data_IF_055121302757
#
_entry.id   IF_055121302757
#
_cell.length_a   1.000
_cell.length_b   1.000
_cell.length_c   1.000
_cell.angle_alpha   90.00
_cell.angle_beta   90.00
_cell.angle_gamma   90.00
#
_symmetry.space_group_name_H-M   'P 1'
#
loop_
_entity.id
_entity.type
_entity.pdbx_description
1 polymer ?
#
# COMPACT_ATOMS: atom_id res chain seq x y z
N UNK A 1 -6.50 -31.27 13.42
CA UNK A 1 -5.22 -31.82 13.26
C UNK A 1 -4.12 -31.11 13.03
N UNK A 2 -2.61 -30.93 13.29
CA UNK A 2 -1.75 -30.14 13.30
C UNK A 2 -1.56 -29.91 12.01
N UNK A 3 -0.87 -28.94 11.30
CA UNK A 3 -0.69 -28.44 10.45
C UNK A 3 0.69 -29.04 9.88
N UNK A 4 1.22 -29.57 8.78
CA UNK A 4 2.75 -29.98 8.10
C UNK A 4 3.21 -28.96 8.43
N UNK A 5 4.93 -29.47 8.35
CA UNK A 5 5.75 -28.38 7.87
C UNK A 5 5.62 -27.44 6.68
N UNK A 6 4.97 -28.14 5.36
CA UNK A 6 4.82 -27.60 4.15
C UNK A 6 3.35 -26.83 4.41
N UNK A 7 2.52 -27.55 5.28
CA UNK A 7 1.34 -26.69 5.24
C UNK A 7 1.33 -25.43 5.88
N UNK A 8 1.66 -25.49 7.27
CA UNK A 8 2.12 -24.25 8.02
C UNK A 8 3.16 -22.88 6.79
N UNK A 9 3.54 -22.97 6.04
CA UNK A 9 4.53 -22.33 5.17
C UNK A 9 3.34 -21.89 4.29
N UNK A 10 3.13 -22.35 4.00
CA UNK A 10 1.97 -21.98 2.69
C UNK A 10 0.98 -20.90 3.51
N UNK A 11 0.08 -21.56 4.61
CA UNK A 11 -0.37 -20.75 5.41
C UNK A 11 0.06 -19.35 5.43
N UNK A 12 1.22 -19.25 6.29
CA UNK A 12 2.24 -18.42 6.26
C UNK A 12 1.98 -16.98 5.52
N UNK A 13 2.18 -17.64 3.63
CA UNK A 13 1.68 -16.69 2.57
C UNK A 13 0.66 -15.47 3.23
N UNK A 14 -0.60 -16.59 3.62
CA UNK A 14 -1.91 -15.40 3.75
C UNK A 14 -1.91 -14.79 5.14
N UNK A 15 -1.35 -15.46 6.36
CA UNK A 15 -1.44 -15.73 7.38
C UNK A 15 -0.49 -14.27 7.72
N UNK A 16 0.57 -14.36 7.26
CA UNK A 16 2.09 -13.67 7.93
C UNK A 16 2.65 -12.76 7.03
N UNK A 17 3.57 -11.50 8.09
CA UNK A 17 4.79 -10.68 6.96
C UNK A 17 5.65 -10.12 7.58
N UNK A 18 7.04 -10.18 7.78
CA UNK A 18 7.88 -9.65 8.61
C UNK A 18 8.69 -10.27 9.10
N UNK A 19 9.47 -9.99 9.68
CA UNK A 19 10.16 -11.01 10.69
C UNK A 19 10.84 -10.34 12.18
N UNK A 20 10.87 -10.78 13.31
CA UNK A 20 11.19 -10.48 14.70
C UNK A 20 10.19 -9.66 14.70
N UNK A 21 10.57 -8.45 15.52
CA UNK A 21 9.79 -7.33 16.16
C UNK A 21 8.75 -6.94 15.03
N UNK A 22 9.12 -6.80 13.65
CA UNK A 22 7.98 -6.32 12.70
C UNK A 22 7.64 -7.49 12.02
N UNK A 23 6.98 -8.33 13.02
CA UNK A 23 6.13 -9.61 12.13
C UNK A 23 4.32 -9.19 12.60
N UNK A 24 3.92 -9.30 11.55
CA UNK A 24 2.54 -8.95 11.54
C UNK A 24 2.06 -10.63 11.17
N UNK A 25 0.89 -10.75 12.32
CA UNK A 25 0.26 -11.75 11.93
C UNK A 25 -1.32 -11.75 12.75
N UNK A 26 -2.01 -12.41 11.24
CA UNK A 26 -3.34 -12.44 11.21
C UNK A 26 -3.84 -13.60 11.57
N UNK A 27 -5.19 -13.62 12.42
CA UNK A 27 -5.61 -14.73 12.84
C UNK A 27 -5.93 -15.78 12.00
N UNK A 28 -6.60 -17.00 12.56
CA UNK A 28 -7.08 -18.09 11.47
C UNK A 28 -8.66 -17.50 10.71
N UNK A 29 -9.52 -16.85 11.55
CA UNK A 29 -11.00 -16.20 11.24
C UNK A 29 -10.57 -15.35 10.25
N UNK A 30 -9.35 -14.42 10.54
CA UNK A 30 -9.12 -13.27 9.44
C UNK A 30 -8.88 -14.17 8.16
N UNK A 31 -8.21 -14.34 8.12
CA UNK A 31 -7.43 -15.60 6.76
C UNK A 31 -8.98 -16.04 6.21
N UNK A 32 -10.25 -17.34 6.66
CA UNK A 32 -11.32 -17.47 6.51
C UNK A 32 -11.76 -16.34 5.50
N UNK A 33 -12.26 -15.51 6.47
CA UNK A 33 -12.62 -14.19 6.13
C UNK A 33 -12.66 -13.34 4.90
N UNK A 34 -11.28 -13.22 4.84
CA UNK A 34 -10.76 -12.61 3.48
C UNK A 34 -10.28 -14.04 1.90
N UNK A 35 -10.81 -15.17 2.23
CA UNK A 35 -10.86 -15.68 1.55
C UNK A 35 -12.34 -16.27 0.76
N UNK A 36 -13.31 -16.15 1.80
CA UNK A 36 -14.39 -15.43 1.60
C UNK A 36 -14.76 -14.50 0.67
N UNK A 37 -14.23 -13.07 1.07
CA UNK A 37 -14.36 -11.75 0.27
C UNK A 37 -13.12 -12.29 -1.09
N UNK A 38 -12.63 -12.64 -1.04
CA UNK A 38 -11.54 -13.12 -2.25
C UNK A 38 -12.69 -14.12 -3.23
N UNK A 39 -13.51 -14.92 -2.71
CA UNK A 39 -14.27 -16.15 -3.59
C UNK A 39 -15.67 -15.10 -4.05
N UNK A 40 -15.98 -14.25 -3.05
CA UNK A 40 -17.26 -13.37 -3.91
C UNK A 40 -16.95 -12.30 -4.74
N UNK A 41 -15.49 -11.61 -4.66
CA UNK A 41 -14.39 -10.76 -5.52
C UNK A 41 -14.65 -11.75 -6.97
N UNK A 42 -14.17 -12.31 -6.97
CA UNK A 42 -13.96 -13.09 -7.78
C UNK A 42 -15.17 -13.98 -9.08
N UNK A 43 -16.02 -14.20 -8.21
CA UNK A 43 -17.39 -15.59 -8.86
C UNK A 43 -18.64 -14.18 -8.41
N UNK A 44 -18.28 -13.03 -8.47
CA UNK A 44 -19.85 -12.01 -8.88
C UNK A 44 -20.68 -12.43 -7.48
N UNK A 45 -20.28 -12.52 -6.00
CA UNK A 45 -21.13 -12.63 -4.89
C UNK A 45 -21.67 -13.73 -4.98
N UNK A 46 -20.72 -14.83 -5.65
CA UNK A 46 -21.73 -15.80 -5.63
C UNK A 46 -21.34 -16.56 -4.18
N UNK A 47 -22.48 -17.53 -3.77
CA UNK A 47 -22.67 -18.27 -2.36
C UNK A 47 -21.95 -19.64 -2.68
N UNK A 48 -21.06 -20.08 -1.49
CA UNK A 48 -20.75 -21.68 -1.94
C UNK A 48 -21.02 -22.42 -0.64
N UNK A 49 -21.25 -23.71 -0.44
CA UNK A 49 -22.00 -24.66 0.68
C UNK A 49 -21.41 -24.59 2.07
N UNK A 50 -20.02 -24.57 1.90
CA UNK A 50 -18.33 -24.01 2.68
C UNK A 50 -18.55 -23.01 3.25
N UNK A 51 -18.99 -22.27 2.81
CA UNK A 51 -19.10 -20.72 3.42
C UNK A 51 -20.05 -20.55 4.67
N UNK A 52 -19.50 -20.44 5.56
CA UNK A 52 -19.94 -19.96 7.06
C UNK A 52 -21.12 -18.67 7.60
N UNK A 53 -21.98 -18.98 7.52
CA UNK A 53 -23.01 -17.50 7.41
C UNK A 53 -22.49 -16.30 8.29
N UNK A 54 -22.01 -16.81 9.31
CA UNK A 54 -21.55 -15.26 10.27
C UNK A 54 -20.45 -15.07 9.37
N UNK A 55 -19.26 -15.38 9.19
CA UNK A 55 -18.53 -14.89 8.52
C UNK A 55 -18.51 -14.78 7.18
N UNK A 56 -19.66 -14.85 6.44
CA UNK A 56 -20.25 -13.95 5.30
C UNK A 56 -20.67 -12.97 5.02
N UNK A 57 -21.66 -13.01 6.36
CA UNK A 57 -22.41 -11.91 6.67
C UNK A 57 -21.55 -10.56 6.81
N UNK A 58 -20.23 -10.96 7.63
CA UNK A 58 -19.14 -9.90 7.60
C UNK A 58 -18.14 -9.32 6.12
N UNK A 59 -18.27 -10.44 5.53
CA UNK A 59 -17.45 -10.50 4.44
C UNK A 59 -18.64 -9.91 3.29
N UNK A 60 -18.92 -9.63 3.34
CA UNK A 60 -20.65 -9.09 2.28
C UNK A 60 -20.27 -7.65 2.36
N UNK A 61 -19.86 -6.88 4.07
CA UNK A 61 -19.80 -5.56 4.61
C UNK A 61 -18.86 -5.12 3.46
N UNK A 62 -17.59 -5.51 2.60
CA UNK A 62 -16.73 -5.45 2.04
C UNK A 62 -15.52 -4.86 3.31
N UNK A 63 -14.27 -5.07 2.72
CA UNK A 63 -13.09 -5.37 3.41
C UNK A 63 -12.55 -3.95 4.45
N UNK A 64 -13.32 -2.45 3.70
CA UNK A 64 -13.33 -1.23 4.46
C UNK A 64 -14.15 -0.96 5.04
N UNK A 65 -15.01 -1.75 5.04
CA UNK A 65 -16.81 -1.39 5.78
C UNK A 65 -16.49 -2.84 7.53
N UNK A 66 -15.56 -3.28 7.52
CA UNK A 66 -15.21 -4.59 8.28
C UNK A 66 -14.30 -3.75 9.70
N UNK A 67 -14.92 -3.89 10.81
CA UNK A 67 -14.43 -2.68 12.15
C UNK A 67 -13.95 -4.15 12.79
N UNK A 68 -13.24 -3.47 13.91
CA UNK A 68 -12.33 -4.71 14.93
C UNK A 68 -13.67 -4.96 15.70
N UNK A 69 -15.13 -4.70 16.21
CA UNK A 69 -15.97 -5.47 16.83
C UNK A 69 -16.28 -6.78 15.85
N UNK A 70 -16.77 -6.63 14.50
CA UNK A 70 -16.78 -7.39 13.12
C UNK A 70 -16.42 -8.43 13.19
N UNK A 71 -14.47 -8.39 13.24
CA UNK A 71 -13.73 -9.71 13.72
C UNK A 71 -14.01 -10.14 15.21
N UNK A 72 -13.79 -9.53 16.06
CA UNK A 72 -14.14 -10.23 17.31
C UNK A 72 -15.04 -10.68 17.75
N UNK A 73 -16.22 -10.56 17.10
CA UNK A 73 -17.76 -11.31 16.89
C UNK A 73 -17.67 -12.90 15.73
N UNK A 74 -16.86 -12.88 15.32
CA UNK A 74 -16.30 -13.93 14.11
C UNK A 74 -15.85 -15.12 15.30
N UNK A 75 -16.09 -16.28 14.99
CA UNK A 75 -15.95 -17.55 15.53
C UNK A 75 -14.68 -17.50 15.71
N UNK A 76 -14.21 -18.09 16.67
CA UNK A 76 -12.85 -18.74 16.90
C UNK A 76 -12.89 -20.09 15.86
N UNK A 77 -11.72 -19.19 15.16
CA UNK A 77 -11.10 -20.39 14.13
C UNK A 77 -9.78 -20.85 14.73
N UNK A 78 -8.76 -22.64 14.19
CA UNK A 78 -7.69 -22.57 13.93
C UNK A 78 -7.14 -23.14 12.77
N UNK A 79 -5.65 -22.94 13.02
CA UNK A 79 -4.92 -23.26 11.45
C UNK A 79 -5.39 -24.31 10.34
N UNK A 80 -5.75 -25.23 11.12
CA UNK A 80 -5.98 -26.76 10.50
C UNK A 80 -7.63 -26.18 9.83
N UNK A 81 -8.71 -25.60 9.90
CA UNK A 81 -9.87 -24.84 9.68
C UNK A 81 -9.74 -24.43 8.31
N UNK A 82 -9.19 -23.01 8.69
CA UNK A 82 -8.55 -22.22 7.67
C UNK A 82 -7.99 -22.85 6.50
N UNK A 83 -6.94 -23.51 6.69
CA UNK A 83 -6.08 -24.09 5.79
C UNK A 83 -7.18 -25.19 4.85
N UNK A 84 -7.78 -25.73 5.64
CA UNK A 84 -9.22 -26.60 4.61
C UNK A 84 -9.94 -25.19 4.08
N UNK A 85 -10.67 -24.76 4.26
CA UNK A 85 -11.29 -23.58 3.89
C UNK A 85 -9.97 -22.74 2.50
N UNK A 86 -8.75 -22.58 2.30
CA UNK A 86 -8.05 -21.93 1.32
C UNK A 86 -8.14 -23.04 0.44
N UNK A 87 -8.25 -24.36 0.76
CA UNK A 87 -8.29 -25.99 -0.36
C UNK A 87 -9.55 -25.64 -1.03
N UNK A 88 -10.51 -25.65 -0.08
CA UNK A 88 -12.09 -25.31 -0.64
C UNK A 88 -12.22 -24.34 -1.79
N UNK A 89 -11.24 -23.19 -1.81
CA UNK A 89 -11.41 -21.93 -2.29
C UNK A 89 -10.67 -22.05 -3.67
N UNK A 90 -9.84 -23.43 -3.78
CA UNK A 90 -8.90 -23.35 -4.77
C UNK A 90 -7.76 -22.70 -4.48
N UNK A 91 -7.22 -21.99 -3.56
CA UNK A 91 -6.03 -21.36 -3.63
C UNK A 91 -4.86 -22.14 -3.47
N UNK A 92 -4.61 -23.35 -3.44
CA UNK A 92 -3.45 -24.47 -3.57
C UNK A 92 -3.24 -23.93 -4.80
N UNK A 93 -3.76 -24.08 -5.93
CA UNK A 93 -2.57 -23.43 -7.16
C UNK A 93 -2.50 -22.37 -7.26
N UNK A 94 -1.55 -21.90 -7.65
CA UNK A 94 -1.05 -21.06 -7.84
C UNK A 94 -0.84 -19.92 -9.31
N UNK A 95 -1.48 -20.80 -9.87
CA UNK A 95 -1.94 -20.30 -11.44
C UNK A 95 -3.42 -19.47 -11.48
N UNK A 96 -4.23 -20.00 -10.54
CA UNK A 96 -5.09 -19.22 -10.36
C UNK A 96 -5.26 -17.99 -9.78
N UNK A 97 -6.53 -17.68 -10.45
CA UNK A 97 -6.49 -15.66 -9.82
C UNK A 97 -6.80 -16.05 -8.24
N UNK A 98 -7.33 -17.01 -7.95
CA UNK A 98 -8.07 -16.79 -6.13
C UNK A 98 -6.79 -16.38 -5.79
N UNK A 99 -5.30 -17.59 -6.34
CA UNK A 99 -4.21 -17.52 -5.07
C UNK A 99 -3.41 -15.89 -5.50
N UNK A 100 -3.75 -15.34 -6.44
CA UNK A 100 -2.57 -13.91 -6.69
C UNK A 100 -3.91 -12.52 -5.52
N UNK A 101 -4.78 -13.25 -5.72
CA UNK A 101 -5.80 -12.29 -4.86
C UNK A 101 -6.37 -12.35 -3.75
N UNK A 102 -6.05 -14.00 -3.11
CA UNK A 102 -6.05 -13.75 -1.75
C UNK A 102 -4.83 -13.25 -1.30
N UNK A 103 -3.82 -13.60 -1.77
CA UNK A 103 -2.30 -13.32 -1.32
C UNK A 103 -2.08 -11.69 -1.24
N UNK A 104 -2.80 -11.14 -2.12
CA UNK A 104 -2.77 -9.26 -2.60
C UNK A 104 -3.12 -8.80 -1.04
N UNK A 105 -4.71 -9.27 -1.55
CA UNK A 105 -5.65 -9.07 -0.15
C UNK A 105 -5.45 -9.02 1.38
N UNK A 106 -4.65 -10.18 1.39
CA UNK A 106 -3.99 -10.17 2.57
C UNK A 106 -3.01 -9.59 3.19
N UNK A 107 -1.67 -9.15 2.10
CA UNK A 107 -0.84 -7.94 1.82
C UNK A 107 -1.89 -6.96 2.53
N UNK A 108 -2.55 -6.24 1.85
CA UNK A 108 -2.89 -5.27 2.00
C UNK A 108 -3.68 -4.85 3.53
N UNK A 109 -4.55 -6.20 4.01
CA UNK A 109 -5.32 -6.22 5.14
C UNK A 109 -3.90 -6.43 6.15
N UNK A 110 -2.87 -6.92 6.33
CA UNK A 110 -2.45 -7.15 7.37
C UNK A 110 -1.27 -5.85 7.47
N UNK A 111 -0.82 -5.50 6.21
CA UNK A 111 -0.38 -3.55 6.55
C UNK A 111 -1.21 -2.76 7.42
N UNK A 112 -2.92 -2.87 6.98
CA UNK A 112 -3.49 -1.58 7.84
C UNK A 112 -3.42 -2.46 9.09
N UNK A 113 -3.41 -3.93 9.69
CA UNK A 113 -3.01 -4.13 10.95
C UNK A 113 -2.06 -3.89 11.57
N UNK A 114 -0.96 -3.63 10.70
CA UNK A 114 0.56 -3.35 11.26
C UNK A 114 0.40 -1.52 11.48
N UNK A 115 -0.24 -0.91 10.66
CA UNK A 115 -0.24 0.65 10.58
C UNK A 115 -1.58 0.82 11.74
N UNK A 116 -2.54 0.06 12.06
CA UNK A 116 -3.22 0.68 13.63
C UNK A 116 -2.52 0.17 14.89
N UNK A 117 -1.42 -1.01 14.96
CA UNK A 117 -0.53 -1.12 15.80
C UNK A 117 0.65 -0.11 16.24
N UNK A 118 1.04 0.34 15.04
CA UNK A 118 1.23 1.65 15.22
C UNK A 118 1.18 3.02 15.78
N UNK A 119 -0.50 2.82 15.48
CA UNK A 119 -1.19 4.12 15.95
C UNK A 119 -1.11 3.87 17.33
N UNK A 120 -1.78 2.78 17.83
CA UNK A 120 -1.62 2.23 19.26
C UNK A 120 -0.47 2.85 19.62
N UNK A 121 0.34 1.98 19.51
CA UNK A 121 1.78 1.78 20.25
C UNK A 121 2.88 2.74 20.45
N UNK A 122 2.91 3.37 18.81
CA UNK A 122 3.89 4.82 19.17
C UNK A 122 4.25 5.71 20.26
N UNK A 123 4.82 5.49 21.12
CA UNK A 123 4.76 6.36 22.12
C UNK A 123 4.67 8.39 21.59
N UNK A 124 4.87 8.76 22.46
CA UNK A 124 5.10 10.65 22.80
C UNK A 124 6.78 10.30 22.76
N UNK A 125 7.07 11.41 22.30
CA UNK A 125 8.68 12.33 22.20
C UNK A 125 8.97 12.27 23.41
N UNK A 126 10.30 11.94 23.98
CA UNK A 126 10.77 12.56 25.10
C UNK A 126 11.44 13.92 25.02
N UNK A 127 11.68 14.12 26.19
CA UNK A 127 12.53 15.65 26.59
C UNK A 127 13.02 15.77 25.17
N UNK A 128 14.46 14.64 25.95
CA UNK A 128 15.78 14.73 24.37
C UNK A 128 15.46 15.05 22.84
N UNK A 129 13.93 14.66 22.91
CA UNK A 129 14.30 14.38 21.41
C UNK A 129 13.02 15.74 20.43
N UNK A 130 12.76 16.68 21.49
CA UNK A 130 11.84 17.64 21.13
C UNK A 130 12.76 19.30 21.67
N UNK A 131 13.44 19.02 22.66
CA UNK A 131 14.33 19.93 23.01
C UNK A 131 14.81 21.41 22.33
N UNK A 132 15.57 20.50 21.51
CA UNK A 132 16.42 21.78 20.79
C UNK A 132 15.30 22.52 19.51
N UNK A 133 14.03 22.08 19.40
CA UNK A 133 13.13 22.59 18.56
C UNK A 133 12.62 23.47 19.32
N UNK A 134 12.28 24.01 20.68
CA UNK A 134 11.84 25.34 21.46
C UNK A 134 12.68 26.35 20.89
N UNK A 135 14.15 26.67 20.72
CA UNK A 135 14.97 27.55 20.51
C UNK A 135 14.08 28.47 19.41
N UNK A 136 13.15 27.86 18.33
CA UNK A 136 12.50 28.38 17.37
C UNK A 136 11.63 29.33 17.61
N UNK A 137 11.06 28.67 18.46
CA UNK A 137 9.34 29.27 19.10
C UNK A 137 9.22 29.66 20.27
N UNK A 138 10.69 29.86 21.50
CA UNK A 138 10.10 30.31 22.67
C UNK A 138 10.00 31.42 23.13
N UNK A 139 9.28 31.83 23.33
CA UNK A 139 8.75 33.32 23.95
C UNK A 139 7.05 33.92 23.23
N UNK A 140 6.93 32.93 22.43
CA UNK A 140 5.98 33.37 21.64
C UNK A 140 4.33 32.80 22.18
N UNK A 141 4.13 31.69 23.52
CA UNK A 141 3.28 31.72 23.89
C UNK A 141 3.65 30.92 25.49
N UNK A 142 2.80 30.69 26.33
CA UNK A 142 2.83 30.35 27.55
C UNK A 142 3.74 29.10 27.31
N UNK A 143 4.88 28.55 28.17
CA UNK A 143 6.20 27.55 28.40
C UNK A 143 5.21 25.97 28.16
N UNK A 144 3.95 25.92 28.95
CA UNK A 144 3.40 24.37 28.88
C UNK A 144 2.63 24.28 27.98
N UNK A 145 1.41 25.48 27.15
CA UNK A 145 1.55 25.18 25.69
C UNK A 145 2.63 24.88 25.17
N UNK A 146 3.49 25.49 24.38
CA UNK A 146 4.71 25.67 23.71
C UNK A 146 5.22 23.65 23.96
N UNK A 147 5.62 23.41 24.95
CA UNK A 147 6.08 21.92 25.02
C UNK A 147 4.81 21.40 24.78
N UNK A 148 3.44 20.88 25.35
CA UNK A 148 2.38 20.11 25.03
C UNK A 148 1.88 20.11 23.01
N UNK A 149 2.62 21.31 22.45
CA UNK A 149 2.42 21.22 21.35
C UNK A 149 3.67 20.95 20.57
N UNK A 150 4.73 20.89 20.88
CA UNK A 150 5.75 20.43 20.78
C UNK A 150 5.97 19.07 20.70
N UNK A 151 4.71 18.40 21.53
CA UNK A 151 4.95 16.82 21.60
C UNK A 151 3.89 16.29 20.87
N UNK A 152 3.12 16.48 20.47
CA UNK A 152 1.81 16.38 19.42
C UNK A 152 2.15 16.36 18.48
N UNK A 153 2.99 17.51 17.41
CA UNK A 153 3.26 17.89 16.56
C UNK A 153 4.49 16.68 16.33
N UNK A 154 5.46 16.74 17.34
CA UNK A 154 6.38 15.15 16.68
C UNK A 154 5.42 13.75 16.94
N UNK A 155 4.74 13.76 17.70
CA UNK A 155 3.79 12.34 17.32
C UNK A 155 3.20 12.23 15.94
N UNK A 156 2.35 13.45 15.42
CA UNK A 156 1.81 13.59 14.42
C UNK A 156 3.43 13.21 13.10
N UNK A 157 4.29 13.89 13.18
CA UNK A 157 5.05 13.68 12.38
C UNK A 157 5.54 12.24 12.31
N UNK A 158 5.92 11.19 13.88
CA UNK A 158 6.03 10.12 13.52
C UNK A 158 5.08 9.15 13.05
N UNK A 159 4.03 9.31 12.86
CA UNK A 159 2.88 8.88 12.71
C UNK A 159 2.54 8.74 10.43
N UNK A 160 2.79 9.84 10.72
CA UNK A 160 2.61 10.77 9.35
C UNK A 160 3.88 9.67 8.68
N UNK A 161 5.25 10.06 8.94
CA UNK A 161 6.09 9.34 8.70
C UNK A 161 6.23 7.79 8.41
N UNK A 162 5.33 7.07 9.46
CA UNK A 162 5.31 5.70 9.74
C UNK A 162 4.01 5.67 8.90
N UNK A 163 2.96 6.26 8.07
CA UNK A 163 2.11 6.13 7.00
C UNK A 163 2.92 5.75 5.80
N UNK A 164 3.66 6.80 5.60
CA UNK A 164 4.17 7.62 4.39
C UNK A 164 4.94 6.01 3.94
N UNK A 165 6.02 5.13 4.53
CA UNK A 165 6.61 4.42 4.97
C UNK A 165 5.72 2.95 4.61
N UNK A 166 4.76 3.01 5.34
CA UNK A 166 3.60 1.62 5.16
C UNK A 166 3.06 1.63 3.82
N UNK A 167 2.79 2.90 3.33
CA UNK A 167 2.17 3.36 1.79
C UNK A 167 3.21 2.55 0.86
N UNK A 168 4.37 3.16 0.80
CA UNK A 168 5.34 3.42 -0.01
C UNK A 168 5.57 1.17 -0.04
N UNK A 169 5.34 0.67 0.84
CA UNK A 169 5.68 -0.97 1.44
C UNK A 169 3.85 -1.54 1.04
N UNK A 170 3.60 -1.02 0.61
CA UNK A 170 1.78 -1.56 0.51
C UNK A 170 1.37 -1.00 -1.58
N UNK A 171 1.53 -0.08 -1.66
CA UNK A 171 0.69 0.60 -3.06
C UNK A 171 1.62 0.35 -4.04
N UNK A 172 3.03 0.04 -4.18
CA UNK A 172 3.38 -0.15 -5.28
C UNK A 172 3.74 -2.22 -5.65
N UNK A 173 3.99 -2.53 -4.20
CA UNK A 173 3.97 -4.01 -4.17
C UNK A 173 2.57 -4.44 -5.04
N UNK A 174 0.84 -4.00 -4.38
CA UNK A 174 -0.24 -4.22 -4.74
C UNK A 174 -0.27 -3.96 -6.58
N UNK A 175 0.37 -2.83 -7.17
CA UNK A 175 0.10 -2.49 -8.61
C UNK A 175 1.14 -3.98 -9.54
N UNK A 176 2.00 -3.95 -8.65
CA UNK A 176 3.07 -4.89 -9.43
C UNK A 176 2.66 -6.44 -9.52
N UNK A 177 1.90 -6.46 -8.21
CA UNK A 177 1.26 -8.44 -8.24
C UNK A 177 -0.27 -8.05 -8.91
N UNK A 178 -0.98 -6.50 -9.18
CA UNK A 178 -2.24 -6.51 -10.03
C UNK A 178 -2.05 -6.88 -11.85
N UNK A 179 -0.46 -6.62 -11.86
CA UNK A 179 -0.26 -6.54 -13.60
C UNK A 179 0.81 -8.12 -13.32
N UNK A 180 0.64 -8.85 -12.61
CA UNK A 180 1.62 -10.10 -13.03
C UNK A 180 3.17 -9.70 -12.57
N UNK A 181 3.52 -8.22 -12.79
CA UNK A 181 4.46 -8.04 -12.47
C UNK A 181 5.92 -8.63 -11.46
N UNK A 182 7.21 -8.08 -11.49
CA UNK A 182 8.60 -7.95 -10.61
C UNK A 182 8.62 -6.73 -10.45
N UNK A 183 9.26 -6.20 -9.09
CA UNK A 183 9.65 -5.33 -8.54
C UNK A 183 11.72 -5.47 -9.29
N UNK A 184 12.51 -5.09 -9.72
CA UNK A 184 13.30 -5.44 -9.70
C UNK A 184 14.81 -4.36 -9.12
N UNK A 185 15.24 -4.98 -8.29
CA UNK A 185 16.63 -4.11 -7.98
C UNK A 185 17.76 -4.33 -9.32
N UNK A 186 18.51 -3.09 -8.85
CA UNK A 186 19.64 -2.45 -9.43
C UNK A 186 20.62 -3.91 -10.05
N UNK A 187 20.83 -4.81 -8.71
CA UNK A 187 21.86 -6.32 -8.89
C UNK A 187 21.01 -6.50 -9.95
N UNK A 188 20.21 -7.15 -10.28
CA UNK A 188 19.21 -7.94 -10.67
C UNK A 188 18.17 -7.47 -11.96
N UNK A 189 18.25 -6.53 -12.13
CA UNK A 189 17.66 -5.65 -12.97
C UNK A 189 17.88 -5.94 -14.87
N UNK A 190 16.89 -5.94 -15.49
CA UNK A 190 16.56 -6.09 -17.03
C UNK A 190 17.20 -4.71 -18.15
N UNK A 191 16.97 -4.03 -16.69
CA UNK A 191 17.54 -2.69 -17.25
C UNK A 191 18.71 -2.19 -17.01
N UNK A 192 19.32 -1.77 -18.04
CA UNK A 192 20.85 -0.82 -17.77
C UNK A 192 20.99 0.20 -18.22
N UNK A 193 21.94 1.13 -17.10
CA UNK A 193 22.37 2.76 -17.79
C UNK A 193 23.16 2.41 -19.06
N UNK A 194 22.86 3.60 -19.90
CA UNK A 194 23.55 3.85 -20.86
C UNK A 194 24.18 4.44 -20.76
N UNK A 195 25.54 4.74 -21.50
CA UNK A 195 26.83 6.30 -21.77
C UNK A 195 26.29 7.18 -22.64
N UNK A 196 26.59 8.57 -22.85
CA UNK A 196 26.65 9.51 -23.79
C UNK A 196 26.59 8.91 -25.09
N UNK A 197 27.24 8.01 -25.39
CA UNK A 197 27.82 7.43 -26.95
C UNK A 197 26.60 6.35 -26.92
N UNK A 198 25.13 5.97 -26.02
CA UNK A 198 24.18 5.24 -26.60
C UNK A 198 24.68 3.55 -26.28
N UNK A 199 26.34 3.46 -25.82
CA UNK A 199 26.54 1.86 -25.00
C UNK A 199 25.90 1.62 -24.23
N UNK A 200 25.42 0.55 -23.97
CA UNK A 200 24.75 -0.26 -22.55
C UNK A 200 26.22 -0.61 -21.42
N UNK A 201 25.80 -0.15 -20.55
CA UNK A 201 26.65 -0.54 -19.39
C UNK A 201 26.47 -1.86 -18.59
N UNK A 202 26.24 -3.31 -18.57
CA UNK A 202 26.02 -4.40 -18.02
C UNK A 202 26.17 -4.21 -16.68
N UNK A 203 27.71 -3.78 -15.57
CA UNK A 203 27.25 -4.03 -14.72
C UNK A 203 26.23 -2.95 -13.46
N UNK A 204 25.79 -1.42 -14.61
CA UNK A 204 25.22 -0.29 -14.11
C UNK A 204 23.70 -0.82 -13.92
N UNK A 205 22.49 -1.78 -13.42
CA UNK A 205 21.61 -1.99 -13.47
C UNK A 205 20.49 -0.88 -12.85
N UNK A 206 19.57 -0.60 -13.50
CA UNK A 206 18.40 0.38 -12.82
C UNK A 206 17.44 -0.45 -11.87
N UNK A 207 16.87 0.38 -10.99
CA UNK A 207 15.46 -0.31 -9.88
C UNK A 207 14.60 -0.06 -11.15
N UNK A 208 13.73 -1.10 -10.87
CA UNK A 208 12.69 -1.14 -12.11
C UNK A 208 11.07 -1.52 -11.34
N UNK A 209 10.56 -0.65 -10.58
CA UNK A 209 9.01 -0.52 -10.05
C UNK A 209 8.48 -2.07 -10.35
N UNK A 210 8.09 -2.13 -11.97
CA UNK A 210 7.67 -3.56 -12.48
C UNK A 210 7.79 -3.62 -13.89
N UNK A 211 8.42 -5.23 -13.72
CA UNK A 211 8.95 -5.48 -14.83
C UNK A 211 7.62 -7.06 -15.53
N UNK A 212 6.97 -6.56 -16.67
CA UNK A 212 6.11 -8.09 -16.92
C UNK A 212 6.78 -8.67 -17.71
N UNK A 213 6.67 -9.90 -17.20
CA UNK A 213 8.11 -10.72 -18.56
C UNK A 213 7.53 -10.84 -19.51
N UNK A 214 5.71 -11.55 -19.63
CA UNK A 214 5.43 -11.69 -21.01
C UNK A 214 4.87 -10.75 -21.79
N UNK A 215 4.83 -9.57 -21.99
CA UNK A 215 4.47 -8.37 -22.44
C UNK A 215 5.77 -8.22 -22.63
N UNK A 216 6.97 -8.26 -22.19
CA UNK A 216 8.40 -7.33 -21.93
C UNK A 216 8.55 -5.79 -22.05
N UNK A 217 7.43 -5.91 -21.15
CA UNK A 217 6.55 -4.36 -20.22
C UNK A 217 7.48 -3.43 -19.18
N UNK A 218 8.26 -2.57 -18.62
CA UNK A 218 8.34 -1.98 -17.78
C UNK A 218 7.86 -0.56 -17.81
N UNK A 219 7.31 -0.70 -16.06
CA UNK A 219 6.58 -0.29 -15.66
C UNK A 219 7.14 1.01 -14.74
N UNK A 220 6.91 2.57 -14.93
CA UNK A 220 7.44 3.64 -13.81
C UNK A 220 6.27 4.05 -13.02
N UNK A 221 5.86 3.79 -11.54
CA UNK A 221 4.59 3.79 -11.19
C UNK A 221 5.01 5.20 -10.34
N UNK A 222 4.11 6.41 -10.07
CA UNK A 222 4.49 7.36 -10.11
C UNK A 222 3.36 8.12 -9.15
N UNK A 223 3.25 8.65 -7.95
CA UNK A 223 2.23 8.66 -7.45
C UNK A 223 2.15 10.21 -7.97
N UNK A 224 2.88 11.24 -8.44
CA UNK A 224 3.15 12.72 -8.29
C UNK A 224 4.76 13.07 -9.06
N UNK A 225 4.48 13.23 -10.13
CA UNK A 225 5.82 14.47 -10.63
C UNK A 225 5.97 15.89 -9.90
N UNK A 226 6.96 15.49 -9.02
CA UNK A 226 7.19 16.53 -8.06
C UNK A 226 8.49 17.73 -8.95
N UNK A 227 8.57 19.02 -8.40
CA UNK A 227 9.82 20.02 -8.24
C UNK A 227 10.36 19.73 -6.99
N UNK A 228 11.12 18.62 -6.52
CA UNK A 228 12.10 18.57 -5.60
C UNK A 228 12.85 19.69 -5.87
N UNK A 229 13.24 20.52 -4.77
CA UNK A 229 14.25 21.60 -4.38
C UNK A 229 15.39 21.28 -5.06
N UNK A 230 16.24 20.05 -4.50
CA UNK A 230 17.52 19.38 -5.18
C UNK A 230 17.53 18.73 -6.49
N UNK A 231 16.42 18.65 -7.66
CA UNK A 231 15.93 17.87 -8.41
C UNK A 231 16.87 18.16 -9.90
N UNK A 232 17.81 18.28 -9.99
CA UNK A 232 18.28 18.51 -11.91
C UNK A 232 18.94 17.24 -12.00
N UNK A 233 19.91 16.93 -10.63
CA UNK A 233 20.23 15.53 -11.34
C UNK A 233 19.59 14.27 -11.52
N UNK A 234 18.64 14.02 -10.00
CA UNK A 234 17.55 12.80 -10.59
C UNK A 234 16.81 13.01 -11.59
N UNK A 235 16.25 14.46 -12.36
CA UNK A 235 15.27 14.30 -13.14
C UNK A 235 16.04 14.26 -14.33
N UNK A 236 17.45 14.22 -14.65
CA UNK A 236 17.69 13.32 -15.77
C UNK A 236 18.07 12.05 -15.75
N UNK A 237 18.12 11.37 -14.54
CA UNK A 237 17.61 10.05 -14.30
C UNK A 237 16.61 9.52 -14.97
N UNK A 238 15.36 10.11 -14.56
CA UNK A 238 14.12 10.45 -14.94
C UNK A 238 13.83 10.17 -16.73
N UNK A 239 14.11 10.96 -17.29
CA UNK A 239 14.43 11.37 -18.51
C UNK A 239 15.30 10.21 -19.21
N UNK A 240 16.53 9.81 -18.85
CA UNK A 240 17.23 8.42 -19.60
C UNK A 240 16.78 7.35 -19.37
N UNK A 241 15.65 7.14 -18.38
CA UNK A 241 15.42 5.40 -17.78
C UNK A 241 14.43 5.06 -19.74
N UNK A 242 13.31 5.59 -20.11
CA UNK A 242 13.26 5.12 -21.03
C UNK A 242 13.54 4.59 -22.11
N UNK A 243 14.79 5.21 -22.46
CA UNK A 243 15.37 4.86 -23.40
C UNK A 243 16.62 3.67 -23.20
N UNK A 244 17.03 3.26 -21.92
CA UNK A 244 17.24 2.68 -21.44
C UNK A 244 16.76 1.26 -21.03
N UNK A 245 15.81 1.46 -20.73
CA UNK A 245 14.44 0.20 -21.72
C UNK A 245 14.40 -0.43 -22.60
N UNK A 246 14.17 0.81 -23.61
CA UNK A 246 14.17 0.28 -24.95
C UNK A 246 15.63 -0.12 -25.57
N UNK A 247 16.35 -0.03 -24.99
CA UNK A 247 18.41 -0.29 -25.22
C UNK A 247 18.17 -2.00 -25.12
N UNK A 248 17.23 -1.80 -24.13
CA UNK A 248 17.20 -3.67 -23.51
C UNK A 248 15.70 -4.42 -24.10
N UNK A 249 15.42 -3.87 -25.37
CA UNK A 249 14.44 -4.44 -26.13
C UNK A 249 13.15 -4.53 -25.41
N UNK A 250 13.02 -3.90 -24.60
CA UNK A 250 11.68 -3.76 -23.59
C UNK A 250 10.60 -2.61 -23.97
N UNK A 251 9.79 -2.30 -23.50
CA UNK A 251 8.30 -1.10 -23.47
C UNK A 251 8.55 -0.23 -22.70
N UNK A 252 8.85 0.83 -22.56
CA UNK A 252 8.68 1.52 -21.54
C UNK A 252 7.24 2.12 -21.22
N UNK A 253 6.15 1.81 -19.89
CA UNK A 253 5.67 2.37 -19.75
C UNK A 253 5.42 3.02 -18.75
N UNK A 254 5.23 4.53 -18.72
CA UNK A 254 4.76 5.69 -17.82
C UNK A 254 3.63 5.64 -16.45
N UNK A 255 2.89 6.05 -15.33
CA UNK A 255 1.96 5.44 -14.92
C UNK A 255 2.05 6.55 -14.21
N UNK A 256 1.02 7.89 -14.01
CA UNK A 256 1.41 8.92 -13.15
C UNK A 256 0.00 9.49 -12.42
N UNK A 257 -0.26 9.08 -11.56
CA UNK A 257 -1.58 8.82 -10.74
C UNK A 257 -1.91 10.91 -10.33
N UNK A 258 -1.32 11.46 -10.49
CA UNK A 258 -1.91 13.05 -9.86
C UNK A 258 -1.72 13.74 -11.82
N UNK A 259 -2.96 13.81 -12.03
CA UNK A 259 -2.77 14.89 -13.35
C UNK A 259 -2.68 16.12 -13.47
N UNK A 260 -2.27 16.62 -12.28
CA UNK A 260 -1.89 18.19 -12.26
C UNK A 260 -0.45 18.38 -13.26
N UNK A 261 -1.08 19.24 -14.32
CA UNK A 261 -0.01 19.52 -15.19
C UNK A 261 1.05 20.17 -14.60
N UNK A 262 2.36 20.06 -15.07
CA UNK A 262 3.79 20.26 -15.29
C UNK A 262 4.94 19.94 -16.63
N UNK A 263 5.09 21.38 -16.70
CA UNK A 263 6.31 20.81 -17.06
C UNK A 263 7.01 20.23 -17.93
N UNK A 264 7.67 19.72 -16.53
CA UNK A 264 8.21 17.96 -16.11
C UNK A 264 7.46 16.57 -16.29
N UNK A 265 5.93 16.94 -16.25
CA UNK A 265 5.29 15.51 -16.99
C UNK A 265 5.32 15.37 -18.00
N UNK A 266 5.07 16.72 -18.79
CA UNK A 266 5.08 16.56 -20.46
C UNK A 266 6.17 16.03 -20.93
N UNK A 267 7.54 16.86 -20.25
CA UNK A 267 8.86 16.15 -20.97
C UNK A 267 8.86 14.86 -20.80
N UNK A 268 8.97 14.29 -19.29
CA UNK A 268 9.03 12.52 -19.12
C UNK A 268 7.84 11.91 -20.14
N UNK A 269 6.41 12.25 -20.28
CA UNK A 269 5.78 11.51 -20.79
C UNK A 269 6.29 11.36 -22.10
N UNK A 270 6.64 12.63 -22.70
CA UNK A 270 7.28 12.45 -24.34
C UNK A 270 8.37 11.84 -24.47
N UNK A 271 9.45 11.58 -23.39
CA UNK A 271 10.40 10.68 -23.13
C UNK A 271 9.94 9.00 -23.54
N UNK A 272 8.88 9.28 -22.77
CA UNK A 272 8.39 7.52 -22.84
C UNK A 272 7.95 7.32 -24.44
N UNK A 273 7.30 8.12 -24.93
CA UNK A 273 6.78 8.39 -26.23
C UNK A 273 7.87 7.97 -27.19
N UNK A 274 8.88 8.95 -27.31
CA UNK A 274 10.37 8.90 -27.88
C UNK A 274 10.82 7.61 -28.19
N UNK A 275 10.33 6.49 -26.98
CA UNK A 275 11.30 5.58 -26.59
C UNK A 275 10.45 4.52 -27.01
N UNK A 276 9.32 4.68 -27.59
CA UNK A 276 8.26 4.02 -28.32
C UNK A 276 7.80 3.25 -27.42
N UNK A 277 7.76 4.06 -26.18
CA UNK A 277 6.58 3.69 -25.43
C UNK A 277 5.84 4.50 -24.68
N UNK A 278 4.96 4.15 -24.03
CA UNK A 278 3.41 5.06 -23.52
C UNK A 278 3.59 5.61 -22.38
N UNK A 279 2.29 6.64 -22.13
CA UNK A 279 2.39 7.53 -20.97
C UNK A 279 0.91 7.22 -20.43
N UNK A 280 0.90 7.23 -18.92
CA UNK A 280 -0.68 7.40 -19.25
C UNK A 280 -0.77 8.47 -17.21
N UNK A 281 -1.86 9.27 -17.25
CA UNK A 281 -2.09 10.21 -16.11
C UNK A 281 -3.08 10.24 -15.94
N UNK A 282 -3.37 9.94 -14.37
CA UNK A 282 -4.73 10.21 -13.52
C UNK A 282 -5.64 9.24 -13.71
N UNK A 283 -6.76 9.27 -14.84
CA UNK A 283 -8.52 8.37 -15.10
C UNK A 283 -7.34 7.47 -16.09
N UNK A 284 -6.83 7.75 -17.09
CA UNK A 284 -6.20 6.99 -18.19
C UNK A 284 -5.03 5.93 -17.50
N UNK A 285 -4.29 6.51 -16.42
CA UNK A 285 -3.70 5.91 -15.54
C UNK A 285 -3.85 4.68 -14.98
N UNK A 286 -5.21 5.07 -14.33
CA UNK A 286 -6.24 3.43 -13.67
C UNK A 286 -6.51 2.42 -14.87
N UNK A 287 -7.54 3.00 -16.09
CA UNK A 287 -8.08 2.39 -17.39
C UNK A 287 -6.54 1.70 -17.69
N UNK A 288 -5.54 2.27 -17.81
CA UNK A 288 -3.93 1.42 -18.02
C UNK A 288 -3.69 -0.01 -17.24
N UNK A 289 -3.64 0.54 -16.08
CA UNK A 289 -3.47 -0.90 -15.00
C UNK A 289 -4.97 -1.15 -15.30
N UNK A 290 -5.80 -1.51 -15.28
CA UNK A 290 -7.07 -2.47 -15.42
C UNK A 290 -7.41 -3.08 -16.74
N UNK A 291 -6.71 -2.73 -17.67
CA UNK A 291 -6.69 -2.78 -18.78
C UNK A 291 -5.54 -4.31 -19.14
N UNK A 292 -4.59 -3.83 -18.28
CA UNK A 292 -2.96 -4.78 -18.63
C UNK A 292 -3.12 -5.94 -17.31
N UNK A 293 -4.22 -5.69 -16.19
CA UNK A 293 -4.50 -6.51 -15.16
C UNK A 293 -3.93 -8.02 -15.32
N UNK A 294 -3.57 -8.70 -14.27
CA UNK A 294 -3.77 -10.28 -14.55
C UNK A 294 -5.23 -10.72 -14.26
N UNK A 295 -5.42 -11.72 -14.81
CA UNK A 295 -7.10 -12.19 -14.53
C UNK A 295 -7.40 -12.23 -13.17
N UNK A 296 -8.88 -11.18 -12.95
CA UNK A 296 -9.59 -11.26 -11.83
C UNK A 296 -8.95 -10.12 -10.96
N UNK A 297 -8.01 -8.97 -11.32
CA UNK A 297 -6.80 -8.41 -10.80
C UNK A 297 -7.29 -6.91 -10.79
N UNK A 298 -8.04 -6.68 -12.03
CA UNK A 298 -8.70 -5.31 -12.38
C UNK A 298 -9.92 -5.08 -11.06
N UNK A 299 -10.41 -6.67 -10.56
CA UNK A 299 -11.61 -6.24 -9.85
C UNK A 299 -10.83 -5.77 -8.70
N UNK A 300 -9.76 -6.38 -8.25
CA UNK A 300 -8.69 -5.46 -6.83
C UNK A 300 -8.56 -4.13 -7.26
N UNK A 301 -8.25 -3.70 -8.46
CA UNK A 301 -8.05 -2.16 -8.45
C UNK A 301 -9.21 -1.37 -8.04
N UNK A 302 -10.81 -2.01 -9.12
CA UNK A 302 -11.67 -1.43 -9.08
C UNK A 302 -12.62 -1.45 -7.57
N UNK A 303 -12.21 -2.48 -6.69
CA UNK A 303 -12.96 -2.25 -5.25
C UNK A 303 -11.88 -1.95 -4.28
N UNK A 304 -10.55 -2.07 -4.52
CA UNK A 304 -9.46 -1.74 -3.00
C UNK A 304 -8.51 -0.85 -3.14
N UNK A 305 -8.09 -0.27 -4.58
CA UNK A 305 -6.78 0.85 -4.99
C UNK A 305 -7.59 2.06 -5.24
N UNK A 306 -8.44 2.81 -6.23
CA UNK A 306 -8.73 3.14 -7.16
C UNK A 306 -9.99 4.15 -6.84
N UNK A 307 -11.00 3.08 -5.99
CA UNK A 307 -12.29 4.37 -5.23
C UNK A 307 -11.73 4.96 -4.22
N UNK A 308 -11.06 4.29 -3.14
CA UNK A 308 -10.34 4.95 -1.70
C UNK A 308 -9.72 6.11 -2.24
N UNK A 309 -8.44 6.07 -3.46
CA UNK A 309 -7.61 7.24 -3.71
C UNK A 309 -8.53 8.08 -4.16
N UNK A 310 -9.58 8.05 -5.13
CA UNK A 310 -10.37 8.77 -5.75
C UNK A 310 -11.61 9.72 -4.66
N UNK A 311 -11.68 8.99 -3.57
CA UNK A 311 -12.63 9.58 -2.35
C UNK A 311 -11.99 10.23 -1.41
N UNK A 312 -10.56 9.79 -1.41
CA UNK A 312 -9.94 10.85 -1.15
C UNK A 312 -9.78 11.86 -1.64
N UNK A 313 -9.25 11.92 -2.69
CA UNK A 313 -8.66 13.13 -3.83
C UNK A 313 -10.39 14.42 -3.42
N UNK A 314 -11.68 13.90 -3.41
CA UNK A 314 -12.70 14.09 -3.80
C UNK A 314 -12.70 14.93 -1.98
N UNK A 315 -12.26 14.00 -1.75
CA UNK A 315 -13.22 14.89 0.14
C UNK A 315 -12.03 15.35 0.57
N UNK A 316 -10.64 15.32 0.70
CA UNK A 316 -9.85 16.55 1.03
C UNK A 316 -9.88 17.37 1.17
N UNK A 317 -10.33 18.36 1.69
CA UNK A 317 -11.03 20.23 1.46
C UNK A 317 -9.75 21.05 1.43
N UNK A 318 -10.07 21.94 0.83
CA UNK A 318 -8.72 22.80 0.65
C UNK A 318 -8.29 23.45 1.88
N UNK A 319 -9.16 23.89 3.02
CA UNK A 319 -9.31 24.10 4.56
C UNK A 319 -9.18 23.10 5.60
N UNK A 320 -8.65 22.56 6.13
CA UNK A 320 -9.15 21.57 7.28
C UNK A 320 -9.79 22.05 8.16
N UNK A 321 -11.17 20.84 8.53
CA UNK A 321 -11.91 21.57 9.26
C UNK A 321 -11.51 21.47 10.65
N UNK A 322 -11.49 21.97 11.87
CA UNK A 322 -11.46 22.19 13.16
C UNK A 322 -11.36 20.60 13.45
N UNK A 323 -10.39 20.35 14.13
CA UNK A 323 -10.07 19.09 15.04
C UNK A 323 -9.99 19.38 16.59
N UNK A 324 -10.09 18.55 17.57
CA UNK A 324 -9.59 18.11 18.79
C UNK A 324 -8.64 17.42 18.69
N UNK A 325 -7.51 17.53 19.32
CA UNK A 325 -6.71 16.28 20.25
C UNK A 325 -6.46 16.25 21.43
N UNK A 326 -6.94 15.11 22.40
CA UNK A 326 -7.03 14.97 23.24
C UNK A 326 -6.04 13.45 23.77
N UNK A 327 -5.85 13.33 24.97
CA UNK A 327 -5.65 12.00 25.53
C UNK A 327 -6.35 12.14 26.76
N UNK A 328 -7.10 10.78 27.10
CA UNK A 328 -7.44 10.46 28.36
C UNK A 328 -7.36 9.33 28.83
N UNK A 329 -7.97 8.52 29.56
CA UNK A 329 -8.02 7.19 30.05
C UNK A 329 -7.81 6.26 29.05
N UNK A 330 -7.60 5.52 28.60
CA UNK A 330 -7.58 4.69 27.52
C UNK A 330 -6.87 5.17 26.16
N UNK A 331 -6.66 6.29 25.49
CA UNK A 331 -6.43 6.43 24.30
C UNK A 331 -6.12 7.96 24.03
N UNK A 332 -5.85 7.98 22.66
CA UNK A 332 -5.95 9.51 22.02
C UNK A 332 -7.46 9.66 21.49
N UNK A 333 -7.98 10.78 21.66
CA UNK A 333 -9.26 10.91 21.02
C UNK A 333 -9.27 12.22 20.06
N UNK A 334 -9.47 11.90 18.90
CA UNK A 334 -9.48 13.15 17.66
C UNK A 334 -11.00 13.02 17.11
N UNK A 335 -11.71 14.42 17.35
CA UNK A 335 -12.73 14.89 17.42
C UNK A 335 -13.08 15.92 16.62
N UNK A 336 -14.12 16.04 15.99
CA UNK A 336 -14.53 16.86 14.65
C UNK A 336 -15.77 18.15 15.17
N UNK A 337 -16.00 19.41 14.88
CA UNK A 337 -16.61 19.49 15.57
C UNK A 337 -18.12 19.46 15.01
N UNK A 338 -18.18 19.01 14.61
CA UNK A 338 -19.45 17.37 13.83
C UNK A 338 -20.01 16.48 15.05
N UNK A 339 -19.07 16.67 15.94
CA UNK A 339 -19.70 15.35 16.91
C UNK A 339 -18.88 13.82 16.19
N UNK A 340 -17.84 13.80 15.19
CA UNK A 340 -17.39 13.10 14.54
C UNK A 340 -15.98 12.57 15.43
N UNK A 341 -16.15 11.12 16.18
CA UNK A 341 -15.02 10.87 16.79
C UNK A 341 -14.19 9.40 16.49
N UNK A 342 -12.84 9.47 16.25
CA UNK A 342 -11.89 8.38 16.43
C UNK A 342 -10.78 8.23 17.47
N UNK A 343 -11.35 7.21 17.85
CA UNK A 343 -10.63 6.77 19.60
C UNK A 343 -9.14 5.49 19.13
N UNK A 344 -8.35 6.02 19.19
CA UNK A 344 -7.25 5.06 19.28
C UNK A 344 -6.68 4.92 20.47
N UNK A 345 -6.66 3.29 20.50
CA UNK A 345 -6.98 2.94 22.27
C UNK A 345 -4.96 2.88 22.60
N UNK A 346 -4.52 3.65 23.67
CA UNK A 346 -3.55 3.50 24.02
C UNK A 346 -3.15 1.94 25.48
N UNK A 347 -2.68 1.10 25.26
CA UNK A 347 -2.00 0.87 26.55
C UNK A 347 -1.74 1.76 27.42
N UNK A 348 -1.81 1.77 29.23
CA UNK A 348 -1.39 2.79 30.06
C UNK A 348 -0.14 3.14 29.94
N UNK A 349 0.20 4.30 29.96
CA UNK A 349 2.19 4.69 29.71
C UNK A 349 2.48 4.28 31.21
#
# INVERSE_FOLDING_TARGET
MVLSGSQKAFYGEFAEHGNGDALVRISPREVVLLTIITRLDLHNGRREPWMDSGILSVAQKGLYNIDSDDIEKLPSLNEDYAYKILGFAEVEDNEKPEHLYLKTLSSLYRRRTKYWRILRDQPFPTADQIAPRTLLEYGNCDDSLLFSWMAWRKLAYDLDNRSGQETGYLFEPILVACLGGASLGARNSVVHRIDDQGNVHTQEGRQVDCYVKETKTVYELKMRVTIAASGQGRFREELSFPSEVAAAGLTPVLVVFDPTSSSRLSELSAAYENAGGQSATGDDAWALLKNNAEDGMAIFIEKYVEPLIDSARRGIPLEPAPITLAISEGGILISSTSGAELRIPRQQY
#
